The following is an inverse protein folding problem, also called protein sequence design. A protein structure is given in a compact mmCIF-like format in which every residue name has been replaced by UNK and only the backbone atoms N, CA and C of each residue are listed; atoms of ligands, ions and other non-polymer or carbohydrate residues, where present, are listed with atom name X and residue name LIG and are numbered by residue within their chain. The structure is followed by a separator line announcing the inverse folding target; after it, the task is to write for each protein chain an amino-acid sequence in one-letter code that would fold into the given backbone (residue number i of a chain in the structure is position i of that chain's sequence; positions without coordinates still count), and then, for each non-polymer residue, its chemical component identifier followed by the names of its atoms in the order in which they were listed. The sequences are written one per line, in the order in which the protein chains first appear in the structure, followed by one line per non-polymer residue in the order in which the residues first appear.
data_IF_617753374313
#
_entry.id   IF_617753374313
#
_cell.length_a   1.000
_cell.length_b   1.000
_cell.length_c   1.000
_cell.angle_alpha   90.00
_cell.angle_beta   90.00
_cell.angle_gamma   90.00
#
_symmetry.space_group_name_H-M   'P 1'
#
loop_
_entity.id
_entity.type
_entity.pdbx_description
1 polymer ?
#
# COMPACT_ATOMS: atom_id res chain seq x y z
N UNK A 1 -2.46 -26.41 -24.73
CA UNK A 1 -3.00 -26.48 -23.58
C UNK A 1 -2.01 -25.67 -22.71
N UNK A 2 -0.88 -24.61 -23.21
CA UNK A 2 -0.67 -23.45 -22.46
C UNK A 2 -1.07 -21.93 -22.68
N UNK A 3 -2.18 -22.07 -23.94
CA UNK A 3 -3.24 -21.06 -23.81
C UNK A 3 -3.92 -20.97 -23.64
N UNK A 4 -4.53 -22.49 -22.90
CA UNK A 4 -5.84 -22.18 -21.96
C UNK A 4 -5.53 -21.46 -20.72
N UNK A 5 -4.54 -21.43 -19.64
CA UNK A 5 -3.73 -20.88 -18.54
C UNK A 5 -3.95 -19.50 -18.32
N UNK A 6 -3.83 -18.87 -19.63
CA UNK A 6 -3.75 -17.51 -20.31
C UNK A 6 -4.69 -16.49 -19.94
N UNK A 7 -5.67 -17.66 -20.77
CA UNK A 7 -7.57 -17.41 -20.60
C UNK A 7 -8.28 -17.44 -19.02
N UNK A 8 -7.90 -18.23 -18.42
CA UNK A 8 -8.12 -18.40 -17.17
C UNK A 8 -7.75 -17.19 -16.07
N UNK A 9 -6.86 -16.71 -16.45
CA UNK A 9 -6.64 -14.94 -15.40
C UNK A 9 -7.36 -13.97 -15.80
N UNK A 10 -7.89 -14.06 -17.72
CA UNK A 10 -8.50 -12.89 -17.95
C UNK A 10 -9.58 -13.10 -17.33
N UNK A 11 -10.04 -14.11 -17.72
CA UNK A 11 -11.52 -14.49 -17.34
C UNK A 11 -11.96 -13.84 -15.85
N UNK A 12 -11.33 -14.10 -14.89
CA UNK A 12 -11.28 -14.44 -13.52
C UNK A 12 -10.81 -12.41 -12.93
N UNK A 13 -10.31 -11.96 -13.93
CA UNK A 13 -9.61 -10.80 -13.37
C UNK A 13 -10.07 -9.58 -14.35
N UNK A 14 -10.02 -9.74 -15.62
CA UNK A 14 -10.46 -9.03 -16.35
C UNK A 14 -12.23 -8.55 -17.05
N UNK A 15 -12.92 -8.05 -16.75
CA UNK A 15 -13.84 -7.25 -17.04
C UNK A 15 -14.95 -8.38 -17.89
N UNK A 16 -15.32 -7.46 -18.86
CA UNK A 16 -15.91 -8.14 -20.45
C UNK A 16 -15.21 -8.64 -21.34
N UNK A 17 -16.07 -9.68 -21.88
CA UNK A 17 -15.78 -10.78 -22.88
C UNK A 17 -15.01 -10.23 -23.92
N UNK A 18 -14.89 -10.34 -24.97
CA UNK A 18 -15.09 -10.34 -25.89
C UNK A 18 -16.61 -8.99 -26.71
N UNK A 19 -17.16 -10.27 -26.54
CA UNK A 19 -18.97 -10.27 -27.40
C UNK A 19 -19.44 -9.47 -26.23
N UNK A 20 -19.64 -9.21 -25.25
CA UNK A 20 -19.69 -7.87 -24.29
C UNK A 20 -19.22 -6.43 -24.43
N UNK A 21 -17.72 -6.58 -24.77
CA UNK A 21 -16.84 -5.03 -26.04
C UNK A 21 -17.54 -4.79 -26.79
N UNK A 22 -17.78 -5.59 -27.98
CA UNK A 22 -18.39 -5.19 -28.94
C UNK A 22 -19.92 -4.77 -28.81
N UNK A 23 -20.72 -5.46 -27.98
CA UNK A 23 -21.82 -4.99 -27.63
C UNK A 23 -22.09 -3.12 -27.32
N UNK A 24 -21.15 -3.22 -26.43
CA UNK A 24 -20.72 -1.45 -25.70
C UNK A 24 -19.99 -0.86 -26.46
N UNK A 25 -19.24 -1.60 -27.62
CA UNK A 25 -18.77 -0.19 -28.55
C UNK A 25 -19.81 -0.01 -29.85
N UNK A 26 -20.52 -1.10 -29.82
CA UNK A 26 -21.93 -1.07 -30.69
C UNK A 26 -22.70 0.61 -30.20
N UNK A 27 -23.09 0.61 -28.99
CA UNK A 27 -24.02 1.62 -27.87
C UNK A 27 -23.19 2.69 -28.04
N UNK A 28 -22.04 2.77 -27.83
CA UNK A 28 -21.26 3.66 -27.83
C UNK A 28 -20.96 4.80 -29.31
N UNK A 29 -21.52 3.75 -30.56
CA UNK A 29 -21.13 4.21 -31.84
C UNK A 29 -19.71 3.83 -32.37
N UNK A 30 -18.99 3.15 -32.05
CA UNK A 30 -17.67 2.58 -32.32
C UNK A 30 -17.40 1.29 -33.03
N UNK A 31 -16.75 1.30 -34.04
CA UNK A 31 -16.17 -0.20 -34.89
C UNK A 31 -15.55 -0.94 -33.81
N UNK A 32 -14.52 -0.40 -33.24
CA UNK A 32 -13.49 -1.24 -32.23
C UNK A 32 -13.05 -0.26 -30.97
N UNK A 33 -12.17 -0.82 -30.47
CA UNK A 33 -11.37 -0.75 -29.11
C UNK A 33 -10.46 0.88 -29.50
N UNK A 34 -9.97 0.40 -30.93
CA UNK A 34 -8.94 1.10 -31.22
C UNK A 34 -9.70 2.64 -31.53
N UNK A 35 -10.80 2.59 -32.40
CA UNK A 35 -11.39 4.21 -32.42
C UNK A 35 -12.01 4.43 -31.11
N UNK A 36 -12.35 3.84 -30.54
CA UNK A 36 -12.71 4.43 -29.12
C UNK A 36 -11.53 5.10 -28.34
N UNK A 37 -10.54 4.39 -28.69
CA UNK A 37 -9.54 5.27 -27.34
C UNK A 37 -9.16 6.28 -28.56
N UNK A 38 -8.90 6.39 -30.03
CA UNK A 38 -8.62 7.80 -30.70
C UNK A 38 -9.40 8.76 -30.56
N UNK A 39 -10.54 8.44 -30.41
CA UNK A 39 -12.04 9.20 -30.14
C UNK A 39 -11.91 10.41 -28.26
N UNK A 40 -11.35 9.32 -27.88
CA UNK A 40 -11.15 9.82 -26.05
C UNK A 40 -9.83 10.01 -25.95
N UNK A 41 -8.79 9.37 -26.32
CA UNK A 41 -7.83 9.78 -26.11
C UNK A 41 -6.95 10.87 -26.41
N UNK A 42 -6.50 12.29 -26.56
CA UNK A 42 -5.68 12.79 -26.82
C UNK A 42 -4.36 12.56 -27.37
N UNK A 43 -4.06 12.61 -28.72
CA UNK A 43 -3.15 12.58 -29.79
C UNK A 43 -1.70 12.45 -28.78
N UNK A 44 -1.77 13.71 -28.44
CA UNK A 44 -0.05 14.13 -27.53
C UNK A 44 0.27 13.44 -26.47
N UNK A 45 -0.97 12.48 -25.74
CA UNK A 45 -0.45 11.16 -24.71
C UNK A 45 -1.10 10.26 -25.04
N UNK A 46 -0.99 9.97 -26.07
CA UNK A 46 -1.43 8.58 -26.69
C UNK A 46 -0.23 7.81 -27.15
N UNK A 47 -0.10 6.78 -26.20
CA UNK A 47 1.19 5.64 -26.24
C UNK A 47 1.30 4.52 -27.15
N UNK A 48 1.92 5.09 -28.53
CA UNK A 48 1.98 3.89 -29.97
C UNK A 48 2.46 3.44 -29.48
N UNK A 49 3.62 2.61 -28.67
CA UNK A 49 4.55 1.86 -29.11
C UNK A 49 3.85 0.71 -28.42
N UNK A 50 4.09 -0.62 -28.30
CA UNK A 50 4.19 -1.75 -27.32
C UNK A 50 4.64 -1.44 -26.01
N UNK A 51 4.20 -2.21 -25.31
CA UNK A 51 4.49 -2.20 -23.39
C UNK A 51 6.20 -2.70 -23.30
N UNK A 52 6.49 -3.36 -24.67
CA UNK A 52 7.52 -3.94 -24.74
C UNK A 52 8.01 -5.02 -22.99
N UNK A 53 7.07 -4.88 -22.26
CA UNK A 53 7.04 -5.89 -21.20
C UNK A 53 6.91 -7.48 -21.14
N UNK A 54 7.03 -8.09 -22.36
CA UNK A 54 6.89 -9.14 -22.78
C UNK A 54 6.14 -10.29 -22.61
N UNK A 55 6.14 -11.39 -23.28
CA UNK A 55 4.98 -12.49 -22.85
C UNK A 55 4.26 -12.50 -21.64
N UNK A 56 3.04 -12.74 -21.88
CA UNK A 56 2.25 -13.32 -20.34
C UNK A 56 2.73 -14.51 -19.50
N UNK A 57 2.34 -14.53 -18.46
CA UNK A 57 2.99 -15.85 -17.64
C UNK A 57 1.86 -15.97 -17.15
N UNK A 58 1.35 -17.88 -17.08
CA UNK A 58 0.75 -18.05 -15.98
C UNK A 58 0.62 -17.71 -14.68
N UNK A 59 0.30 -18.10 -13.68
CA UNK A 59 0.15 -17.75 -12.55
C UNK A 59 1.33 -18.86 -12.00
N UNK A 60 1.44 -20.26 -11.75
CA UNK A 60 2.12 -21.39 -11.66
C UNK A 60 3.57 -20.71 -12.30
N UNK A 61 3.54 -20.15 -13.95
CA UNK A 61 5.23 -19.88 -14.01
C UNK A 61 5.63 -18.79 -13.08
N UNK A 62 4.79 -17.28 -12.76
CA UNK A 62 5.09 -16.47 -12.42
C UNK A 62 5.55 -16.44 -10.78
N UNK A 63 4.62 -17.60 -10.41
CA UNK A 63 4.97 -18.10 -8.75
C UNK A 63 6.40 -18.86 -8.29
N UNK A 64 6.99 -19.65 -9.62
CA UNK A 64 8.31 -20.17 -10.24
C UNK A 64 9.29 -19.72 -9.91
N UNK A 65 8.87 -18.39 -10.92
CA UNK A 65 9.98 -17.64 -11.78
C UNK A 65 10.61 -16.74 -10.49
N UNK A 66 9.58 -16.21 -9.51
CA UNK A 66 9.81 -15.61 -7.81
C UNK A 66 10.32 -16.39 -7.14
N UNK A 67 10.15 -17.64 -7.04
CA UNK A 67 10.63 -18.76 -5.97
C UNK A 67 12.70 -19.06 -6.84
N UNK A 68 12.64 -18.86 -7.85
CA UNK A 68 13.99 -18.91 -8.59
C UNK A 68 14.68 -17.63 -8.25
N UNK A 69 13.36 -17.01 -8.33
CA UNK A 69 14.87 -15.49 -7.91
C UNK A 69 15.25 -15.16 -6.30
N UNK A 70 14.00 -15.77 -5.87
CA UNK A 70 14.32 -15.71 -3.88
C UNK A 70 15.67 -16.77 -4.15
N UNK A 71 15.85 -18.09 -4.28
CA UNK A 71 16.92 -18.68 -3.85
C UNK A 71 18.41 -17.98 -4.17
N UNK A 72 17.76 -16.96 -4.64
CA UNK A 72 19.62 -15.93 -5.53
C UNK A 72 19.92 -15.32 -3.87
N UNK A 73 19.22 -15.07 -3.08
CA UNK A 73 19.67 -14.36 -1.77
C UNK A 73 20.21 -15.11 -0.94
N UNK A 74 21.14 -14.60 -0.18
CA UNK A 74 21.69 -15.52 0.64
C UNK A 74 21.65 -14.47 2.18
N UNK A 75 21.26 -15.69 3.08
CA UNK A 75 20.19 -15.24 4.38
C UNK A 75 21.56 -14.92 5.12
N UNK A 76 21.47 -14.16 6.35
CA UNK A 76 23.41 -14.08 6.71
C UNK A 76 22.40 -13.28 8.26
N UNK A 77 23.41 -13.27 9.37
CA UNK A 77 23.04 -12.66 10.52
C UNK A 77 23.44 -10.91 9.68
N UNK A 78 22.34 -10.09 9.81
CA UNK A 78 22.84 -8.96 9.56
C UNK A 78 23.45 -8.24 11.21
N UNK A 79 24.20 -7.50 10.94
CA UNK A 79 25.30 -6.50 11.99
C UNK A 79 25.01 -5.19 11.34
N UNK A 80 24.28 -4.28 10.57
CA UNK A 80 23.83 -3.47 10.12
C UNK A 80 23.08 -2.85 10.56
N UNK A 81 22.69 -1.49 10.45
CA UNK A 81 21.51 -0.89 10.51
C UNK A 81 21.49 -0.06 11.81
N UNK A 82 20.43 1.10 12.63
CA UNK A 82 20.78 1.53 13.46
C UNK A 82 19.55 1.41 14.23
N UNK A 83 18.52 0.50 13.95
CA UNK A 83 17.39 -0.31 14.80
C UNK A 83 16.58 -0.89 13.62
N UNK A 84 15.62 -1.08 13.77
CA UNK A 84 14.45 -1.82 12.77
C UNK A 84 14.61 -3.47 12.80
N UNK A 85 15.44 -4.15 14.05
CA UNK A 85 15.78 -4.97 13.92
C UNK A 85 14.69 -6.56 14.23
N UNK A 86 15.37 -7.59 13.17
CA UNK A 86 14.24 -8.86 13.23
C UNK A 86 14.06 -9.01 14.77
N UNK A 87 12.52 -9.61 14.50
CA UNK A 87 11.42 -9.70 15.14
C UNK A 87 11.02 -11.18 14.80
N UNK A 88 10.57 -11.79 15.79
CA UNK A 88 9.60 -12.94 15.78
C UNK A 88 8.28 -12.26 15.95
N UNK A 89 7.45 -12.75 14.69
CA UNK A 89 6.23 -13.18 14.24
C UNK A 89 5.57 -14.24 14.83
N UNK A 90 4.78 -14.21 15.97
CA UNK A 90 3.82 -15.20 16.68
C UNK A 90 2.97 -15.77 15.24
N UNK A 91 2.80 -17.04 15.21
CA UNK A 91 2.51 -17.65 13.98
C UNK A 91 0.53 -17.34 13.63
N UNK A 92 0.06 -17.27 14.96
CA UNK A 92 -1.17 -16.55 15.21
C UNK A 92 -1.61 -15.45 14.18
N UNK A 93 -0.47 -14.32 14.50
CA UNK A 93 -0.68 -13.10 14.13
C UNK A 93 -0.23 -13.28 12.36
N UNK A 94 1.14 -14.06 12.37
CA UNK A 94 1.16 -14.07 10.92
C UNK A 94 -0.22 -14.82 10.19
N UNK A 95 -0.83 -15.93 10.50
CA UNK A 95 -1.96 -16.64 9.76
C UNK A 95 -3.39 -15.95 10.41
N UNK A 96 -3.65 -15.42 11.01
CA UNK A 96 -4.81 -14.50 11.47
C UNK A 96 -5.48 -13.21 11.38
N UNK A 97 -3.88 -12.33 10.94
CA UNK A 97 -4.22 -11.11 10.74
C UNK A 97 -2.99 -10.54 9.67
N UNK A 98 -2.11 -11.21 9.23
CA UNK A 98 -1.45 -10.66 7.83
C UNK A 98 -1.51 -11.65 6.95
N UNK A 99 -2.27 -12.63 6.96
CA UNK A 99 -2.76 -13.25 5.85
C UNK A 99 -4.19 -13.27 5.61
N UNK A 100 -4.66 -12.54 6.43
CA UNK A 100 -5.92 -12.35 6.67
C UNK A 100 -6.81 -11.15 5.42
N UNK A 101 -7.25 -11.61 4.19
CA UNK A 101 -7.69 -10.12 3.61
C UNK A 101 -8.23 -9.18 3.90
N UNK A 102 -9.66 -9.31 5.21
CA UNK A 102 -10.03 -8.03 5.97
C UNK A 102 -8.94 -7.23 6.63
N UNK A 103 -8.06 -7.64 6.60
CA UNK A 103 -6.92 -6.74 7.40
C UNK A 103 -6.09 -5.99 6.26
N UNK A 104 -5.55 -7.07 5.30
CA UNK A 104 -5.09 -6.55 4.49
C UNK A 104 -5.07 -5.80 3.80
N UNK A 105 -6.37 -6.14 2.92
CA UNK A 105 -7.11 -4.81 2.25
C UNK A 105 -7.94 -3.65 2.76
N UNK A 106 -7.79 -3.70 3.83
CA UNK A 106 -8.51 -2.61 4.91
C UNK A 106 -8.16 -0.65 4.73
N UNK A 107 -8.83 0.16 4.44
CA UNK A 107 -9.02 1.03 3.72
C UNK A 107 -8.51 1.97 5.14
N UNK A 108 -8.81 3.10 4.33
CA UNK A 108 -8.55 4.81 5.79
C UNK A 108 -9.95 4.80 6.16
N UNK A 109 -10.48 4.67 7.18
CA UNK A 109 -11.56 4.66 7.75
C UNK A 109 -12.71 6.02 7.50
N UNK A 110 -12.46 6.55 5.88
CA UNK A 110 -13.38 7.85 5.66
C UNK A 110 -15.09 7.60 6.14
N UNK A 111 -15.52 6.56 6.25
CA UNK A 111 -16.84 6.18 6.40
C UNK A 111 -16.36 5.32 7.33
N UNK A 112 -16.75 6.55 8.82
CA UNK A 112 -17.55 5.38 9.91
C UNK A 112 -18.30 4.58 9.69
N UNK A 113 -19.80 4.74 9.24
CA UNK A 113 -20.57 3.38 9.38
C UNK A 113 -20.44 2.59 8.51
N UNK A 114 -19.47 2.43 8.08
CA UNK A 114 -18.69 1.09 7.71
C UNK A 114 -17.17 0.54 8.16
N UNK A 115 -16.90 1.36 8.98
CA UNK A 115 -15.55 1.60 9.34
C UNK A 115 -15.98 1.23 10.89
N UNK A 116 -16.89 0.79 11.68
CA UNK A 116 -16.94 0.99 13.06
C UNK A 116 -16.16 -0.09 13.73
N UNK A 117 -15.40 -1.09 13.22
CA UNK A 117 -14.46 -1.94 13.93
C UNK A 117 -13.33 -1.61 14.11
N UNK A 118 -13.02 -0.90 12.61
CA UNK A 118 -11.34 -0.29 12.39
C UNK A 118 -11.48 0.75 13.60
N UNK A 119 -12.81 1.75 13.26
CA UNK A 119 -12.20 2.84 14.31
C UNK A 119 -12.38 2.30 16.06
N UNK A 120 -12.96 1.12 16.53
CA UNK A 120 -12.69 0.96 17.74
C UNK A 120 -11.15 0.53 18.33
N UNK A 121 -10.72 -0.42 16.93
CA UNK A 121 -9.51 -0.60 16.81
C UNK A 121 -8.49 0.52 17.26
N UNK A 122 -8.53 1.32 16.58
CA UNK A 122 -7.88 2.17 16.63
C UNK A 122 -7.93 2.69 18.23
N UNK A 123 -8.87 3.38 18.49
CA UNK A 123 -9.17 3.78 19.59
C UNK A 123 -8.54 3.33 20.93
N UNK A 124 -9.10 1.80 20.56
CA UNK A 124 -7.62 1.16 22.22
C UNK A 124 -6.50 1.04 22.06
N UNK A 125 -6.27 1.43 20.24
CA UNK A 125 -4.52 1.71 20.30
C UNK A 125 -4.06 2.69 20.82
N UNK A 126 -5.11 4.03 20.45
CA UNK A 126 -4.80 5.15 21.23
C UNK A 126 -4.65 4.99 22.65
N UNK A 127 -5.31 4.19 23.49
CA UNK A 127 -5.69 4.11 24.79
C UNK A 127 -4.55 3.35 25.49
N UNK A 128 -4.05 2.33 24.56
CA UNK A 128 -3.05 1.06 24.75
C UNK A 128 -1.45 2.56 25.18
N UNK A 129 -1.14 3.37 24.39
CA UNK A 129 -0.11 4.42 24.21
C UNK A 129 -0.50 5.07 25.09
N UNK A 130 -1.43 5.75 25.76
CA UNK A 130 -1.69 6.43 26.63
C UNK A 130 -1.34 5.68 28.27
N UNK A 131 -1.86 4.75 27.96
CA UNK A 131 -1.45 3.82 28.98
C UNK A 131 -0.08 2.88 29.44
N UNK A 132 0.80 3.24 28.31
CA UNK A 132 2.13 2.93 28.51
C UNK A 132 3.00 4.07 28.61
N UNK A 133 2.36 5.08 28.44
CA UNK A 133 3.22 6.93 27.98
C UNK A 133 2.92 7.49 28.97
N UNK A 134 1.20 7.68 29.87
CA UNK A 134 1.17 8.07 30.94
C UNK A 134 1.06 9.95 30.24
N UNK A 135 0.77 9.77 29.02
CA UNK A 135 0.21 10.80 28.26
C UNK A 135 -1.25 10.99 28.49
N UNK A 136 -1.78 12.51 28.53
CA UNK A 136 -3.50 12.14 28.52
C UNK A 136 -3.80 12.55 27.67
N UNK A 137 -3.14 12.21 26.04
CA UNK A 137 -3.79 12.12 24.52
C UNK A 137 -2.65 11.70 23.78
N UNK A 138 -3.16 10.91 23.11
CA UNK A 138 -2.43 9.79 21.64
C UNK A 138 -3.27 10.04 20.69
N UNK A 139 -2.77 9.84 19.75
CA UNK A 139 -3.34 9.84 18.09
C UNK A 139 -3.14 8.31 18.00
N UNK A 140 -3.55 8.04 16.23
CA UNK A 140 -3.04 6.89 16.05
C UNK A 140 -3.70 7.08 14.69
N UNK A 141 -2.75 5.74 13.42
CA UNK A 141 -2.98 6.15 12.47
C UNK A 141 -1.79 6.93 11.37
N UNK A 142 -0.81 7.09 12.08
CA UNK A 142 0.30 8.01 10.82
C UNK A 142 0.84 7.39 9.95
N UNK A 143 1.29 7.67 8.91
CA UNK A 143 1.87 7.48 7.80
C UNK A 143 3.05 6.49 8.52
N UNK A 144 3.89 6.94 9.62
CA UNK A 144 5.46 6.38 10.28
C UNK A 144 5.70 7.11 11.00
N UNK A 145 6.98 6.75 12.38
CA UNK A 145 7.51 7.67 12.97
C UNK A 145 7.84 9.23 12.67
N UNK A 146 8.98 8.79 11.90
CA UNK A 146 9.35 10.11 11.60
C UNK A 146 8.34 11.03 10.87
N UNK A 147 7.54 10.93 9.97
CA UNK A 147 6.33 11.35 10.05
C UNK A 147 5.67 11.90 10.85
N UNK A 148 5.05 11.10 12.13
CA UNK A 148 4.74 11.52 13.30
C UNK A 148 5.26 12.33 14.22
N UNK A 149 6.42 12.57 14.17
CA UNK A 149 7.17 13.41 14.89
C UNK A 149 7.01 14.55 14.24
N UNK A 150 7.43 14.59 13.26
CA UNK A 150 6.87 16.02 12.40
C UNK A 150 5.99 16.35 12.32
N UNK A 151 5.12 15.84 11.90
CA UNK A 151 3.56 16.71 12.70
C UNK A 151 2.88 16.77 13.69
N UNK A 152 3.26 16.69 14.75
CA UNK A 152 3.71 16.61 16.41
C UNK A 152 4.40 17.97 16.89
N UNK A 153 5.27 18.33 15.74
CA UNK A 153 6.19 19.52 15.85
C UNK A 153 5.46 20.22 15.07
N UNK A 154 4.70 20.20 14.32
CA UNK A 154 3.87 20.80 13.15
C UNK A 154 2.82 21.76 14.09
N UNK A 155 1.78 20.79 14.64
CA UNK A 155 1.02 20.75 15.08
C UNK A 155 1.60 21.60 16.73
N UNK A 156 2.37 21.60 17.48
CA UNK A 156 3.20 22.38 18.51
C UNK A 156 3.37 23.76 17.72
N UNK A 157 3.90 23.82 16.78
CA UNK A 157 3.92 25.15 16.05
C UNK A 157 2.96 26.11 15.87
N UNK A 158 1.85 25.28 15.63
CA UNK A 158 0.52 26.01 15.53
C UNK A 158 -0.25 26.39 16.54
N UNK A 159 -0.41 25.66 17.88
CA UNK A 159 -1.33 25.92 19.04
C UNK A 159 -0.64 26.09 20.15
N UNK A 160 0.50 26.47 20.02
CA UNK A 160 1.60 26.96 20.95
C UNK A 160 2.17 28.62 20.66
N UNK A 161 1.26 28.96 21.90
CA UNK A 161 1.33 30.54 22.37
C UNK A 161 3.01 31.32 22.15
N UNK A 162 3.86 30.59 22.19
CA UNK A 162 5.44 30.74 21.96
C UNK A 162 5.58 31.03 20.63
N UNK A 163 6.67 32.46 20.74
CA UNK A 163 7.06 32.77 19.62
C UNK A 163 8.53 32.32 18.68
N UNK A 164 8.71 31.09 20.08
CA UNK A 164 10.10 31.02 19.78
C UNK A 164 9.89 29.75 18.56
N UNK A 165 10.82 29.59 17.44
CA UNK A 165 11.16 28.47 16.16
C UNK A 165 11.69 27.48 16.58
N UNK A 166 12.48 27.49 17.75
CA UNK A 166 13.21 26.52 18.21
C UNK A 166 12.51 25.08 18.65
N UNK A 167 12.76 24.40 17.90
CA UNK A 167 12.23 22.70 18.73
C UNK A 167 13.91 22.10 19.22
N UNK A 168 13.53 21.15 20.19
CA UNK A 168 14.64 20.35 20.46
C UNK A 168 14.26 18.94 20.20
N UNK A 169 15.15 18.34 19.55
CA UNK A 169 15.33 16.90 19.00
C UNK A 169 16.76 16.24 19.75
N UNK A 170 16.31 15.21 20.48
CA UNK A 170 17.45 14.19 21.03
C UNK A 170 18.30 13.43 19.91
N UNK A 171 19.91 14.03 19.69
CA UNK A 171 20.45 12.95 18.85
C UNK A 171 20.70 11.70 19.22
N UNK A 172 20.36 11.24 20.02
CA UNK A 172 19.96 9.38 20.02
C UNK A 172 18.63 9.24 19.73
N UNK A 173 17.96 10.11 18.82
CA UNK A 173 16.48 9.51 17.57
C UNK A 173 17.44 9.28 17.09
N UNK A 174 16.36 8.00 15.85
CA UNK A 174 17.01 7.37 14.99
C UNK A 174 16.80 8.48 13.61
N UNK A 175 18.16 8.05 12.86
CA UNK A 175 18.48 9.64 12.23
C UNK A 175 17.48 9.84 11.12
N UNK A 176 16.63 8.98 10.49
CA UNK A 176 15.85 9.24 9.54
C UNK A 176 14.66 10.03 9.68
N UNK A 177 14.51 9.77 11.03
CA UNK A 177 13.17 10.41 12.06
C UNK A 177 13.85 11.89 12.07
N UNK A 178 14.97 12.20 12.69
CA UNK A 178 15.44 13.30 13.09
C UNK A 178 15.55 14.59 11.25
N UNK A 179 16.10 13.91 10.14
CA UNK A 179 16.00 14.16 8.75
C UNK A 179 14.64 14.59 8.44
N UNK A 180 13.50 13.86 8.74
CA UNK A 180 12.47 13.74 8.48
C UNK A 180 11.63 15.36 9.22
N UNK A 181 12.04 15.32 10.78
CA UNK A 181 11.91 16.28 11.51
C UNK A 181 12.13 17.90 11.43
#
# INVERSE_FOLDING_TARGET
MLKNAQKDFIQRHIGPSEEEQNIMLQELGFKNLDELIKNTVPEKILFKDDLGIGEPNSEYKALRKLKDISKKNKVYSSFIGMGYYGTYTPYVILRNILENPGWYTSYTPYQPEVAQGRLEMLLNFQQMVIDFTGMDIANASLLDEGTAAAEAISLSYRVSKSKSKKVFVSKNCHPQTIEVV
#
